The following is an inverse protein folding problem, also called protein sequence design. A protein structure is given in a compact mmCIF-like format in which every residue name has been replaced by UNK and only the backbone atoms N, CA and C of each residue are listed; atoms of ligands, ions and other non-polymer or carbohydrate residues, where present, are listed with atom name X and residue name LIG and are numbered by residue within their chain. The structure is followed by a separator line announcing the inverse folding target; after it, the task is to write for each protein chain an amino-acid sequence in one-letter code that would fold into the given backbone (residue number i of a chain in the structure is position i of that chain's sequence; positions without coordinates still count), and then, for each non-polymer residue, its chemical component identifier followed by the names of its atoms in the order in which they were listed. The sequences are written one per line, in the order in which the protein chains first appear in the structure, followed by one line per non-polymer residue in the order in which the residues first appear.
data_IF_017730860816
#
_entry.id   IF_017730860816
#
_cell.length_a   1.000
_cell.length_b   1.000
_cell.length_c   1.000
_cell.angle_alpha   90.00
_cell.angle_beta   90.00
_cell.angle_gamma   90.00
#
_symmetry.space_group_name_H-M   'P 1'
#
loop_
_entity.id
_entity.type
_entity.pdbx_description
1 polymer ?
#
# COMPACT_ATOMS: atom_id res chain seq x y z
N UNK A 1 -1.66 18.51 -20.89
CA UNK A 1 -1.41 18.31 -20.87
C UNK A 1 -0.75 17.30 -20.79
N UNK A 2 -0.46 17.29 -20.53
CA UNK A 2 0.73 16.89 -20.93
C UNK A 2 0.80 15.75 -20.16
N UNK A 3 0.87 15.75 -19.34
CA UNK A 3 0.89 14.68 -18.21
C UNK A 3 0.71 13.93 -19.19
N UNK A 4 0.19 13.79 -19.38
CA UNK A 4 -0.29 12.41 -19.71
C UNK A 4 0.64 11.48 -19.91
N UNK A 5 1.50 11.82 -20.64
CA UNK A 5 1.90 10.92 -20.97
C UNK A 5 3.09 10.69 -20.54
N UNK A 6 3.04 10.39 -19.38
CA UNK A 6 3.67 10.42 -18.75
C UNK A 6 4.07 9.07 -18.85
N UNK A 7 4.81 8.12 -18.65
CA UNK A 7 4.82 6.85 -18.97
C UNK A 7 5.37 6.54 -18.05
N UNK A 8 4.94 6.72 -16.44
CA UNK A 8 5.40 6.51 -15.74
C UNK A 8 4.93 5.33 -15.01
N UNK A 9 5.29 5.00 -13.60
CA UNK A 9 4.40 4.40 -13.16
C UNK A 9 3.36 3.66 -13.02
N UNK A 10 2.53 2.97 -13.56
CA UNK A 10 0.97 3.42 -13.08
C UNK A 10 0.67 3.79 -11.37
N UNK A 11 -0.43 4.15 -11.06
CA UNK A 11 -1.16 4.61 -9.78
C UNK A 11 -2.10 4.27 -9.77
N UNK A 12 -2.39 3.59 -8.37
CA UNK A 12 -4.15 3.14 -8.14
C UNK A 12 -4.41 4.50 -7.36
N UNK A 13 -6.21 4.57 -7.96
CA UNK A 13 -6.77 5.08 -6.85
C UNK A 13 -7.14 4.47 -5.24
N UNK A 14 -7.43 5.05 -4.28
CA UNK A 14 -8.00 4.05 -3.18
C UNK A 14 -8.70 2.63 -3.12
N UNK A 15 -9.85 2.75 -4.16
CA UNK A 15 -10.43 2.14 -4.44
C UNK A 15 -9.88 0.72 -5.04
N UNK A 16 -9.39 1.11 -6.07
CA UNK A 16 -8.41 0.35 -7.46
C UNK A 16 -7.37 -0.62 -6.18
N UNK A 17 -6.82 0.47 -5.53
CA UNK A 17 -6.19 -0.17 -4.43
C UNK A 17 -6.31 -1.47 -3.60
N UNK A 18 -7.81 -1.06 -3.10
CA UNK A 18 -8.12 -1.64 -2.33
C UNK A 18 -8.76 -3.18 -3.22
N UNK A 19 -9.54 -3.13 -4.17
CA UNK A 19 -9.52 -3.83 -5.04
C UNK A 19 -8.72 -4.70 -5.39
N UNK A 20 -7.10 -4.55 -5.33
CA UNK A 20 -6.10 -4.89 -6.35
C UNK A 20 -5.70 -5.92 -4.72
N UNK A 21 -5.36 -5.54 -3.71
CA UNK A 21 -5.40 -6.02 -2.33
C UNK A 21 -5.98 -6.52 -2.07
N UNK A 22 -7.44 -6.82 -1.87
CA UNK A 22 -8.41 -7.60 -1.80
C UNK A 22 -8.62 -6.73 -0.54
N UNK A 23 -8.67 -6.22 -0.04
CA UNK A 23 -8.94 -5.05 1.17
C UNK A 23 -9.57 -3.92 1.56
N UNK A 24 -10.83 -3.88 2.53
CA UNK A 24 -11.67 -2.85 2.26
C UNK A 24 -10.91 -1.62 2.90
N UNK A 25 -11.74 -0.12 2.31
CA UNK A 25 -11.73 0.74 2.59
C UNK A 25 -11.25 1.04 4.06
N UNK A 26 -11.75 0.14 5.16
CA UNK A 26 -11.48 0.70 6.50
C UNK A 26 -10.26 0.14 6.70
N UNK A 27 -9.98 -1.04 6.21
CA UNK A 27 -8.49 -1.78 6.86
C UNK A 27 -7.34 -0.97 6.14
N UNK A 28 -7.67 0.02 5.08
CA UNK A 28 -5.98 0.43 4.43
C UNK A 28 -6.42 2.07 5.09
N UNK A 29 -7.34 2.62 5.30
CA UNK A 29 -7.34 4.03 6.71
C UNK A 29 -6.96 3.45 7.92
N UNK A 30 -7.07 2.59 8.22
CA UNK A 30 -6.22 2.14 9.61
C UNK A 30 -5.06 1.93 9.45
N UNK A 31 -4.27 0.91 8.37
CA UNK A 31 -2.92 0.97 7.77
C UNK A 31 -2.36 2.64 8.18
N UNK A 32 -3.04 3.29 7.48
CA UNK A 32 -2.76 4.70 7.26
C UNK A 32 -2.27 5.42 8.71
N UNK A 33 -3.92 5.17 9.13
CA UNK A 33 -3.77 5.96 10.52
C UNK A 33 -2.58 5.70 11.41
N UNK A 34 -1.87 3.79 11.55
CA UNK A 34 -1.06 3.26 12.10
C UNK A 34 0.21 4.01 11.53
N UNK A 35 0.39 4.49 10.64
CA UNK A 35 1.78 4.92 9.76
C UNK A 35 2.48 3.20 9.57
N UNK A 36 1.18 2.57 8.82
CA UNK A 36 1.82 1.10 8.09
C UNK A 36 1.17 1.15 6.82
N UNK A 37 0.63 2.41 6.39
CA UNK A 37 0.10 2.05 4.89
C UNK A 37 1.21 2.48 3.70
N UNK A 38 0.48 2.59 2.56
CA UNK A 38 1.75 2.81 1.38
C UNK A 38 1.49 3.87 1.59
N UNK A 39 2.48 4.42 0.77
CA UNK A 39 3.32 5.82 0.93
C UNK A 39 1.98 6.35 -0.69
N UNK A 40 1.60 7.45 -0.62
CA UNK A 40 0.71 8.19 -1.67
C UNK A 40 0.97 9.08 -1.70
N UNK A 41 0.37 10.00 -2.80
CA UNK A 41 0.55 11.45 -3.36
C UNK A 41 -0.87 12.01 -3.30
N UNK A 42 -1.59 13.10 -3.05
CA UNK A 42 -2.37 13.72 -3.47
C UNK A 42 -2.61 14.59 -4.74
N UNK A 43 -4.09 14.14 -5.63
CA UNK A 43 -4.38 14.49 -6.76
C UNK A 43 -5.36 14.84 -6.47
N UNK A 44 -5.22 16.23 -6.35
CA UNK A 44 -6.19 17.39 -5.70
C UNK A 44 -6.63 16.69 -4.47
N UNK A 45 -7.89 15.97 -4.51
CA UNK A 45 -8.68 15.91 -3.20
C UNK A 45 -8.19 13.96 -2.88
N UNK A 46 -7.91 13.26 -3.92
CA UNK A 46 -7.79 12.11 -4.57
C UNK A 46 -6.59 11.67 -3.94
N UNK A 47 -6.15 10.32 -3.29
CA UNK A 47 -5.50 10.07 -2.74
C UNK A 47 -4.63 9.02 -4.13
N UNK A 48 -3.51 9.10 -4.53
CA UNK A 48 -3.05 7.93 -5.42
C UNK A 48 -1.53 6.96 -5.09
N UNK A 49 -1.79 6.29 -5.39
CA UNK A 49 -0.67 4.96 -4.31
C UNK A 49 0.07 4.82 -5.90
N UNK A 50 1.32 4.59 -5.82
CA UNK A 50 2.07 4.46 -7.10
C UNK A 50 2.35 3.17 -6.90
N UNK A 51 2.69 2.10 -8.21
CA UNK A 51 2.78 0.86 -8.07
C UNK A 51 4.37 0.54 -7.16
N UNK A 52 4.68 1.20 -7.39
CA UNK A 52 6.03 1.34 -6.53
C UNK A 52 5.88 1.45 -5.25
N UNK A 53 5.09 2.73 -4.30
CA UNK A 53 4.66 2.54 -3.22
C UNK A 53 4.21 0.88 -2.86
N UNK A 54 3.08 0.36 -4.04
CA UNK A 54 2.45 -0.82 -3.10
C UNK A 54 3.36 -1.70 -3.10
N UNK A 55 3.79 -2.49 -4.20
CA UNK A 55 5.13 -3.27 -4.13
C UNK A 55 6.13 -3.19 -2.89
N UNK A 56 6.63 -1.85 -2.19
CA UNK A 56 7.48 -1.52 -1.15
C UNK A 56 6.26 -1.94 0.07
N UNK A 57 5.10 -1.11 -0.01
CA UNK A 57 4.36 -1.67 1.15
C UNK A 57 4.19 -3.25 1.25
N UNK A 58 3.98 -4.13 0.14
CA UNK A 58 3.97 -5.10 0.59
C UNK A 58 4.84 -5.75 0.80
N UNK A 59 6.15 -5.57 0.43
CA UNK A 59 7.03 -5.83 1.15
C UNK A 59 7.66 -6.01 2.79
N UNK A 60 6.64 -5.05 3.17
CA UNK A 60 6.99 -4.12 4.52
C UNK A 60 6.06 -5.21 5.07
N UNK A 61 4.94 -5.74 4.60
CA UNK A 61 3.71 -6.04 5.29
C UNK A 61 4.60 -7.75 5.17
N UNK A 62 5.35 -8.44 4.47
CA UNK A 62 5.58 -9.50 4.35
C UNK A 62 6.94 -9.80 5.37
N UNK A 63 7.29 -8.67 5.27
CA UNK A 63 8.76 -8.44 6.10
C UNK A 63 8.02 -8.81 7.93
N UNK A 64 6.90 -8.13 8.47
CA UNK A 64 6.40 -7.95 9.43
C UNK A 64 5.98 -9.45 9.58
N UNK A 65 5.35 -10.39 8.68
CA UNK A 65 4.53 -11.42 9.08
C UNK A 65 5.81 -12.53 9.02
N UNK A 66 6.96 -12.37 8.49
CA UNK A 66 8.14 -13.20 8.34
C UNK A 66 8.70 -12.82 9.92
N UNK A 67 8.64 -11.88 10.68
CA UNK A 67 9.23 -11.97 11.89
C UNK A 67 8.40 -12.02 13.19
N UNK A 68 6.83 -12.17 12.96
CA UNK A 68 6.02 -12.72 14.09
C UNK A 68 6.37 -14.49 13.78
N UNK A 69 6.51 -14.84 12.65
CA UNK A 69 6.06 -16.49 12.15
C UNK A 69 7.61 -16.66 12.96
N UNK A 70 8.74 -16.07 12.71
CA UNK A 70 9.44 -16.42 13.50
C UNK A 70 10.02 -16.33 14.84
N UNK A 71 9.40 -15.39 15.94
CA UNK A 71 8.79 -15.04 17.24
C UNK A 71 7.95 -16.27 17.49
N UNK A 72 6.80 -16.78 16.68
CA UNK A 72 6.07 -17.96 17.20
C UNK A 72 7.11 -19.13 17.33
N UNK A 73 7.57 -19.35 15.97
CA UNK A 73 8.53 -20.60 16.01
C UNK A 73 9.21 -20.73 17.26
N UNK A 74 10.34 -19.53 17.41
CA UNK A 74 11.16 -19.52 18.97
C UNK A 74 10.53 -19.67 20.25
N UNK A 75 8.89 -19.63 19.79
CA UNK A 75 8.28 -19.20 21.46
C UNK A 75 7.87 -21.20 21.77
N UNK A 76 7.94 -21.56 19.97
CA UNK A 76 7.34 -23.19 20.22
C UNK A 76 8.53 -24.25 20.61
#
# INVERSE_FOLDING_TARGET
MSDTFIPFEPSYSVDEFCTAERICRVKLYDYWKHGKGPRYYLNGRCRRITHRARLDWQREREAEVSRIEVSHAAAS
#
